data_IF_129280157392
#
_entry.id   IF_129280157392
#
_cell.length_a   1.000
_cell.length_b   1.000
_cell.length_c   1.000
_cell.angle_alpha   90.00
_cell.angle_beta   90.00
_cell.angle_gamma   90.00
#
_symmetry.space_group_name_H-M   'P 1'
#
loop_
_entity.id
_entity.type
_entity.pdbx_description
1 polymer ?
#
# COMPACT_ATOMS: atom_id res chain seq x y z
N UNK A 1 -12.44 12.40 -4.78
CA UNK A 1 -11.43 12.85 -3.94
C UNK A 1 -10.30 12.09 -3.92
N UNK A 2 -9.30 11.91 -3.48
CA UNK A 2 -7.87 11.57 -3.87
C UNK A 2 -7.91 11.04 -2.95
N UNK A 3 -7.45 9.59 -3.51
CA UNK A 3 -7.22 8.27 -2.65
C UNK A 3 -5.94 7.54 -2.94
N UNK A 4 -5.65 6.98 -2.19
CA UNK A 4 -4.12 6.20 -1.77
C UNK A 4 -4.46 4.74 -1.64
N UNK A 5 -4.20 3.69 -2.54
CA UNK A 5 -4.20 2.38 -2.07
C UNK A 5 -2.81 1.92 -1.97
N UNK A 6 -2.81 0.95 -0.71
CA UNK A 6 -2.02 0.37 -0.66
C UNK A 6 -1.93 -1.34 -0.98
N UNK A 7 -1.30 -1.68 -1.51
CA UNK A 7 -1.27 -3.47 -1.75
C UNK A 7 -0.06 -4.01 -1.72
N UNK A 8 0.20 -5.43 -0.72
CA UNK A 8 1.00 -5.68 -0.67
C UNK A 8 1.89 -7.17 -1.32
N UNK A 9 2.40 -7.51 -0.87
CA UNK A 9 3.35 -8.86 -1.47
C UNK A 9 2.28 -9.96 -1.92
N UNK A 10 1.73 -10.33 -0.53
CA UNK A 10 1.06 -11.45 0.01
C UNK A 10 -0.56 -11.56 -1.11
N UNK A 11 -1.02 -10.41 -1.40
CA UNK A 11 -2.32 -9.79 -1.81
C UNK A 11 -1.47 -10.54 -3.54
N UNK A 12 -0.52 -9.82 -4.20
CA UNK A 12 -0.20 -9.76 -5.54
C UNK A 12 0.15 -11.18 -6.10
N UNK A 13 0.82 -11.69 -5.38
CA UNK A 13 1.76 -12.88 -5.55
C UNK A 13 1.05 -14.66 -5.07
N UNK A 14 1.30 -15.54 -6.07
CA UNK A 14 0.80 -16.76 -4.93
C UNK A 14 2.02 -17.41 -4.36
N UNK A 15 1.93 -18.17 -2.84
CA UNK A 15 2.92 -18.70 -2.69
C UNK A 15 3.96 -19.69 -3.29
N UNK A 16 3.85 -19.56 -4.71
CA UNK A 16 4.72 -19.97 -5.73
C UNK A 16 6.19 -18.56 -5.85
N UNK A 17 5.75 -17.80 -5.62
CA UNK A 17 6.18 -15.97 -6.25
C UNK A 17 5.83 -16.06 -7.41
N UNK A 18 4.98 -16.75 -7.90
CA UNK A 18 3.77 -16.07 -9.49
C UNK A 18 3.04 -14.94 -8.53
N UNK A 19 2.73 -14.11 -9.97
CA UNK A 19 1.52 -13.00 -9.85
C UNK A 19 0.50 -13.95 -9.86
N UNK A 20 -0.68 -13.22 -9.02
CA UNK A 20 -1.63 -14.13 -9.30
C UNK A 20 -2.30 -12.67 -10.18
N UNK A 21 -2.68 -13.67 -11.12
CA UNK A 21 -3.20 -12.54 -12.71
C UNK A 21 -4.42 -12.19 -12.09
N UNK A 22 -5.58 -13.11 -11.98
CA UNK A 22 -7.13 -13.33 -11.42
C UNK A 22 -6.96 -11.96 -10.51
N UNK A 23 -6.36 -11.56 -9.67
CA UNK A 23 -6.32 -11.14 -8.31
C UNK A 23 -5.94 -9.51 -8.93
N UNK A 24 -5.05 -9.41 -9.24
CA UNK A 24 -4.20 -8.00 -9.59
C UNK A 24 -5.21 -7.80 -11.33
N UNK A 25 -5.68 -8.47 -11.83
CA UNK A 25 -7.01 -7.80 -12.53
C UNK A 25 -8.52 -7.35 -12.36
N UNK A 26 -8.40 -8.22 -10.83
CA UNK A 26 -10.24 -7.29 -10.32
C UNK A 26 -9.32 -5.95 -9.50
N UNK A 27 -8.04 -5.98 -9.04
CA UNK A 27 -7.62 -4.53 -8.33
C UNK A 27 -7.79 -3.72 -9.44
N UNK A 28 -6.70 -4.04 -10.50
CA UNK A 28 -6.80 -2.69 -11.58
C UNK A 28 -8.41 -2.14 -12.52
N UNK A 29 -8.86 -3.15 -12.55
CA UNK A 29 -10.49 -3.24 -12.72
C UNK A 29 -11.11 -2.22 -11.87
N UNK A 30 -11.28 -2.73 -10.60
CA UNK A 30 -12.06 -1.75 -9.59
C UNK A 30 -11.40 -0.09 -9.35
N UNK A 31 -9.75 -0.42 -9.23
CA UNK A 31 -8.71 1.06 -9.75
C UNK A 31 -9.25 1.84 -10.42
N UNK A 32 -9.44 1.43 -11.57
CA UNK A 32 -9.68 2.24 -12.98
C UNK A 32 -11.02 2.51 -12.80
N UNK A 33 -12.28 1.53 -12.57
CA UNK A 33 -13.46 2.04 -12.20
C UNK A 33 -13.89 3.57 -11.45
N UNK A 34 -13.02 3.09 -9.83
CA UNK A 34 -12.85 4.33 -9.04
C UNK A 34 -12.37 5.69 -9.87
N UNK A 35 -11.41 5.82 -10.55
CA UNK A 35 -11.07 6.97 -11.70
C UNK A 35 -11.67 7.26 -12.70
N UNK A 36 -12.51 6.62 -13.50
CA UNK A 36 -13.82 6.90 -14.07
C UNK A 36 -14.73 7.60 -13.33
N UNK A 37 -15.47 7.19 -12.04
CA UNK A 37 -16.02 7.98 -11.57
C UNK A 37 -15.34 9.48 -10.84
N UNK A 38 -14.54 9.38 -11.06
CA UNK A 38 -13.91 10.90 -11.25
C UNK A 38 -12.99 10.95 -10.04
N UNK A 39 -12.44 9.82 -9.53
CA UNK A 39 -11.60 9.95 -7.75
C UNK A 39 -9.97 10.13 -8.67
N UNK A 40 -9.57 10.47 -7.88
CA UNK A 40 -7.82 10.27 -8.20
C UNK A 40 -6.97 10.00 -7.53
N UNK A 41 -6.73 8.53 -8.30
CA UNK A 41 -6.44 7.06 -7.50
C UNK A 41 -4.82 7.00 -7.59
N UNK A 42 -4.33 6.57 -6.48
CA UNK A 42 -2.48 6.54 -6.49
C UNK A 42 -2.28 5.05 -5.66
N UNK A 43 -1.63 4.32 -6.63
CA UNK A 43 -1.27 3.01 -5.95
C UNK A 43 0.59 2.66 -5.07
N UNK A 44 0.53 2.40 -4.08
CA UNK A 44 1.75 2.09 -3.59
C UNK A 44 1.83 0.47 -3.38
N UNK A 45 2.22 0.06 -4.47
CA UNK A 45 2.39 -1.44 -4.56
C UNK A 45 3.73 -2.17 -4.43
N UNK A 46 3.92 -2.95 -3.98
CA UNK A 46 4.86 -4.11 -3.04
C UNK A 46 4.91 -5.32 -4.38
N UNK A 47 6.23 -5.86 -4.06
CA UNK A 47 5.81 -7.32 -4.93
C UNK A 47 7.58 -7.07 -6.31
N UNK A 48 7.83 -6.07 -6.38
CA UNK A 48 9.22 -6.59 -6.98
C UNK A 48 10.26 -7.38 -6.71
N UNK A 49 10.78 -7.66 -5.57
CA UNK A 49 11.29 -8.63 -5.03
C UNK A 49 10.89 -9.92 -5.74
N UNK A 50 9.82 -10.09 -5.30
CA UNK A 50 8.94 -11.25 -5.22
C UNK A 50 8.51 -11.39 -7.02
N UNK A 51 8.66 -10.93 -7.68
CA UNK A 51 8.13 -11.23 -8.92
C UNK A 51 9.83 -11.00 -9.47
N UNK A 52 11.17 -10.84 -9.11
CA UNK A 52 12.00 -11.02 -9.54
C UNK A 52 12.28 -12.44 -9.02
N UNK A 53 12.27 -12.93 -7.91
CA UNK A 53 12.63 -14.13 -8.08
C UNK A 53 11.59 -15.18 -8.38
N UNK A 54 10.52 -15.13 -9.06
CA UNK A 54 9.84 -15.59 -9.80
C UNK A 54 10.33 -15.56 -11.46
N UNK A 55 10.71 -14.01 -11.98
CA UNK A 55 11.39 -14.14 -13.03
C UNK A 55 12.63 -15.70 -12.91
N UNK A 56 13.63 -14.85 -12.46
CA UNK A 56 14.58 -15.73 -12.30
C UNK A 56 15.06 -16.98 -12.07
N UNK A 57 13.57 -17.43 -11.84
CA UNK A 57 13.41 -19.22 -11.12
C UNK A 57 13.87 -19.52 -10.02
N UNK A 58 14.94 -18.64 -9.07
CA UNK A 58 14.97 -18.72 -7.71
C UNK A 58 14.35 -19.63 -6.95
N UNK A 59 15.17 -20.56 -6.04
CA UNK A 59 14.33 -21.57 -5.44
C UNK A 59 14.13 -21.33 -4.47
N UNK A 60 14.18 -20.12 -4.09
CA UNK A 60 13.53 -19.05 -2.79
C UNK A 60 14.13 -17.82 -2.57
N UNK A 61 13.37 -16.83 -1.74
CA UNK A 61 13.61 -15.86 -1.38
C UNK A 61 15.11 -15.46 -0.79
N UNK A 62 16.24 -14.93 -1.49
CA UNK A 62 17.33 -14.40 -0.86
C UNK A 62 17.21 -14.17 -0.27
N UNK A 63 18.44 -14.38 0.90
CA UNK A 63 18.91 -13.84 2.16
C UNK A 63 19.91 -12.66 2.14
N UNK A 64 20.39 -12.85 1.33
CA UNK A 64 21.63 -11.32 0.86
C UNK A 64 21.17 -10.47 0.16
N UNK A 65 21.96 -8.81 0.22
CA UNK A 65 20.96 -7.84 0.08
C UNK A 65 21.26 -7.64 -1.97
N UNK A 66 22.87 -7.83 -2.11
CA UNK A 66 23.17 -7.89 -3.02
C UNK A 66 22.14 -8.76 -4.33
N UNK A 67 21.52 -9.41 -3.97
CA UNK A 67 20.61 -10.46 -4.64
C UNK A 67 19.12 -10.35 -4.45
N UNK A 68 18.86 -10.31 -3.31
CA UNK A 68 17.34 -8.70 -3.28
C UNK A 68 17.38 -7.49 -4.21
N UNK A 69 18.09 -6.65 -4.05
CA UNK A 69 18.46 -5.69 -4.72
C UNK A 69 18.25 -6.08 -6.52
N UNK A 70 19.03 -7.64 -6.82
CA UNK A 70 19.07 -7.55 -8.45
C UNK A 70 17.44 -8.19 -8.76
N UNK A 71 17.33 -8.76 -8.04
CA UNK A 71 15.77 -9.30 -7.81
C UNK A 71 14.70 -8.29 -8.25
N UNK A 72 15.12 -7.28 -7.24
CA UNK A 72 13.87 -6.13 -7.16
C UNK A 72 13.77 -5.75 -8.96
N UNK A 73 15.17 -5.56 -9.33
CA UNK A 73 15.53 -4.67 -10.56
C UNK A 73 14.51 -5.12 -11.63
N UNK A 74 14.75 -6.66 -11.62
CA UNK A 74 14.25 -7.71 -12.65
C UNK A 74 12.78 -7.47 -12.30
N UNK A 75 11.99 -7.59 -11.22
CA UNK A 75 10.73 -7.71 -10.98
C UNK A 75 9.89 -6.17 -10.96
N UNK A 76 10.47 -4.92 -11.10
CA UNK A 76 9.81 -3.79 -10.70
C UNK A 76 9.42 -3.44 -12.21
N UNK A 77 10.44 -3.85 -13.08
CA UNK A 77 10.25 -4.06 -14.88
C UNK A 77 9.11 -4.31 -14.99
N UNK A 78 8.62 -5.73 -14.19
CA UNK A 78 8.00 -7.13 -14.58
C UNK A 78 6.33 -6.41 -14.27
N UNK A 79 6.73 -5.84 -12.95
CA UNK A 79 5.76 -5.50 -12.40
C UNK A 79 4.92 -4.47 -13.12
N UNK A 80 5.54 -3.18 -13.35
CA UNK A 80 5.13 -2.22 -14.18
C UNK A 80 4.68 -2.59 -15.56
N UNK A 81 5.37 -3.78 -16.48
CA UNK A 81 4.87 -4.26 -17.43
C UNK A 81 3.62 -4.97 -17.45
N UNK A 82 3.39 -4.97 -16.07
CA UNK A 82 2.03 -5.89 -15.81
C UNK A 82 0.99 -4.69 -15.54
N UNK A 83 1.18 -3.81 -14.93
CA UNK A 83 0.44 -2.87 -14.57
C UNK A 83 -0.38 -2.10 -15.79
N UNK A 84 1.19 -1.42 -16.30
CA UNK A 84 0.70 -0.88 -17.69
C UNK A 84 -0.30 -1.60 -19.02
N UNK A 85 -0.03 -2.72 -19.29
CA UNK A 85 -0.95 -3.65 -20.13
C UNK A 85 -2.16 -3.64 -19.26
N UNK A 86 -2.40 -3.82 -17.68
CA UNK A 86 -3.70 -4.10 -17.76
C UNK A 86 -4.81 -2.79 -17.46
N UNK A 87 -4.12 -1.60 -16.95
CA UNK A 87 -4.80 -0.06 -16.87
C UNK A 87 -4.86 0.10 -18.49
N UNK A 88 -4.01 -0.03 -19.75
CA UNK A 88 -4.11 0.27 -20.74
C UNK A 88 -5.51 0.02 -21.59
N UNK A 89 -5.61 -1.36 -21.00
CA UNK A 89 -7.03 -2.31 -21.43
C UNK A 89 -8.66 -1.22 -21.00
N UNK A 90 -8.06 -0.66 -20.15
CA UNK A 90 -9.25 0.88 -19.47
C UNK A 90 -8.81 2.26 -19.74
N UNK A 91 -8.13 2.52 -21.03
CA UNK A 91 -7.28 3.58 -21.63
C UNK A 91 -6.96 4.43 -20.44
N UNK A 92 -6.25 4.09 -19.36
CA UNK A 92 -5.25 4.65 -18.48
C UNK A 92 -3.88 4.83 -18.40
N UNK A 93 -3.37 5.62 -18.77
CA UNK A 93 -2.22 5.73 -18.68
C UNK A 93 -1.07 5.63 -17.02
N UNK A 94 -0.41 4.84 -16.49
CA UNK A 94 0.51 4.36 -15.60
C UNK A 94 1.61 5.41 -15.41
N UNK A 95 2.07 5.28 -14.71
CA UNK A 95 3.28 6.60 -13.89
C UNK A 95 4.26 5.79 -12.63
N UNK A 96 5.29 5.59 -13.67
CA UNK A 96 6.11 5.03 -12.02
C UNK A 96 6.62 5.88 -11.66
N UNK A 97 6.48 6.08 -10.04
CA UNK A 97 7.33 6.95 -9.07
C UNK A 97 8.33 5.65 -8.33
N UNK A 98 9.69 5.58 -8.08
CA UNK A 98 10.56 5.36 -6.79
C UNK A 98 11.58 5.98 -5.96
N UNK A 99 11.09 5.99 -4.72
CA UNK A 99 11.30 6.41 -3.68
C UNK A 99 12.65 5.66 -2.45
N UNK A 100 13.06 6.07 -2.13
CA UNK A 100 13.95 5.88 -0.96
C UNK A 100 13.72 6.80 0.53
N UNK A 101 13.96 6.43 1.49
CA UNK A 101 14.17 7.49 2.44
C UNK A 101 14.62 8.99 2.55
N UNK A 102 15.94 8.33 1.84
CA UNK A 102 16.64 10.07 1.52
C UNK A 102 15.54 11.30 0.90
N UNK A 103 14.97 10.42 -0.24
CA UNK A 103 14.14 11.18 -1.41
C UNK A 103 12.84 11.64 -0.07
N UNK A 104 12.00 11.18 0.73
CA UNK A 104 11.06 11.83 1.79
C UNK A 104 11.98 12.84 2.74
N UNK A 105 12.88 12.57 3.22
CA UNK A 105 13.50 13.22 4.69
C UNK A 105 13.80 14.59 4.00
N UNK A 106 14.37 14.31 2.98
CA UNK A 106 15.30 15.50 1.94
C UNK A 106 14.31 17.04 1.82
N UNK A 107 13.98 17.47 2.06
CA UNK A 107 13.18 19.05 1.27
C UNK A 107 12.89 18.80 0.13
N UNK A 108 14.02 19.36 -0.32
CA UNK A 108 14.16 19.93 -2.23
C UNK A 108 13.78 18.31 -2.96
N UNK A 109 14.07 17.06 -2.22
CA UNK A 109 13.86 16.14 -2.69
C UNK A 109 12.01 15.76 -2.58
N UNK A 110 11.91 15.67 -1.73
CA UNK A 110 10.45 15.81 -1.08
C UNK A 110 9.26 16.69 -2.09
N UNK A 111 9.57 17.58 -2.47
CA UNK A 111 8.81 18.93 -2.81
C UNK A 111 8.99 18.28 -4.09
N UNK A 112 10.49 18.25 -5.11
CA UNK A 112 10.17 17.39 -6.12
C UNK A 112 9.36 16.43 -6.81
N UNK A 113 9.40 15.30 -5.51
CA UNK A 113 8.15 14.32 -5.76
C UNK A 113 6.84 14.66 -5.70
N UNK A 114 6.55 15.49 -4.66
CA UNK A 114 5.29 16.14 -4.37
C UNK A 114 4.77 16.82 -5.81
N UNK A 115 5.65 17.65 -6.09
CA UNK A 115 4.97 18.41 -7.33
C UNK A 115 4.96 17.36 -8.66
N UNK A 116 5.93 16.28 -8.68
CA UNK A 116 5.54 15.33 -9.70
C UNK A 116 4.20 14.78 -9.72
N UNK A 117 4.10 14.31 -8.65
CA UNK A 117 3.08 13.66 -8.30
C UNK A 117 1.35 14.34 -8.73
N UNK A 118 1.96 15.70 -8.17
CA UNK A 118 0.67 16.58 -8.04
C UNK A 118 0.29 16.59 -9.78
N UNK A 119 1.32 16.57 -10.56
CA UNK A 119 1.12 16.60 -11.82
C UNK A 119 0.91 15.95 -12.69
N UNK A 120 1.47 14.66 -12.67
CA UNK A 120 0.92 13.32 -13.30
C UNK A 120 -0.86 13.49 -13.05
N UNK A 121 -1.18 13.91 -11.67
CA UNK A 121 -2.63 13.50 -11.38
C UNK A 121 -3.33 14.32 -11.93
N UNK A 122 -2.27 15.79 -12.39
CA UNK A 122 -3.44 17.09 -13.30
C UNK A 122 -3.48 16.47 -14.84
N UNK A 123 -2.36 15.75 -15.24
CA UNK A 123 -2.24 15.17 -16.53
C UNK A 123 -3.17 13.51 -17.05
N UNK A 124 -3.54 13.29 -15.40
CA UNK A 124 -4.61 12.01 -16.06
C UNK A 124 -4.27 10.69 -15.50
N UNK A 125 -2.66 10.90 -15.81
CA UNK A 125 -2.18 9.62 -14.96
C UNK A 125 -2.29 9.27 -14.06
N UNK A 126 -1.93 7.45 -13.59
CA UNK A 126 -2.62 6.90 -12.25
C UNK A 126 -0.93 6.23 -11.84
N UNK A 127 -0.77 7.11 -10.91
CA UNK A 127 0.62 6.99 -10.01
C UNK A 127 0.85 5.79 -10.03
N UNK A 128 1.92 4.89 -9.86
CA UNK A 128 2.47 3.87 -9.16
C UNK A 128 3.91 3.92 -8.26
N UNK A 129 3.53 3.40 -7.22
CA UNK A 129 4.86 3.78 -6.45
C UNK A 129 5.49 3.10 -5.78
N UNK A 130 6.30 2.63 -5.61
CA UNK A 130 7.16 1.92 -4.81
C UNK A 130 8.27 2.21 -4.04
N UNK A 131 9.06 1.88 -3.51
CA UNK A 131 10.52 2.03 -2.64
C UNK A 131 11.63 1.25 -4.14
N UNK A 132 12.73 2.31 -3.69
CA UNK A 132 13.80 1.75 -4.57
C UNK A 132 14.64 1.02 -4.04
N UNK A 133 14.34 -0.36 -4.20
CA UNK A 133 14.71 -1.82 -2.90
C UNK A 133 16.06 -1.61 -4.16
N UNK A 134 16.53 -0.96 -5.62
CA UNK A 134 18.32 -1.22 -6.34
C UNK A 134 18.83 -0.32 -5.03
N UNK A 135 18.14 0.59 -4.62
CA UNK A 135 19.95 1.32 -3.80
C UNK A 135 19.35 1.38 -2.64
N UNK A 136 18.11 1.19 -2.06
CA UNK A 136 17.80 1.08 -0.78
C UNK A 136 18.53 0.12 0.12
N UNK A 137 19.23 0.57 1.18
CA UNK A 137 20.01 -0.04 2.25
C UNK A 137 19.19 -0.46 3.35
N UNK A 138 19.54 -1.60 4.17
CA UNK A 138 18.79 -1.30 5.90
C UNK A 138 19.01 -0.41 6.73
N UNK A 139 20.18 0.30 6.44
CA UNK A 139 20.60 1.43 7.42
C UNK A 139 19.66 2.84 7.04
N UNK A 140 19.46 2.90 5.91
CA UNK A 140 18.88 4.57 5.56
C UNK A 140 17.52 4.27 5.44
N UNK A 141 16.72 3.33 5.76
CA UNK A 141 15.23 3.21 5.45
C UNK A 141 14.33 3.73 6.83
N UNK A 142 14.02 5.39 6.70
CA UNK A 142 13.47 5.98 7.49
C UNK A 142 11.38 5.33 6.59
N UNK A 143 11.53 4.90 5.94
CA UNK A 143 10.16 4.06 5.28
C UNK A 143 10.26 2.74 5.89
N UNK A 144 11.43 2.07 5.73
CA UNK A 144 11.18 0.64 6.63
C UNK A 144 10.09 -0.43 6.01
N UNK A 145 9.14 -0.12 5.32
CA UNK A 145 8.07 -0.90 4.68
C UNK A 145 6.50 -0.27 3.63
N UNK A 146 6.49 -0.48 3.16
CA UNK A 146 5.06 -0.05 1.86
C UNK A 146 3.49 0.34 2.76
N UNK A 147 3.84 0.37 4.14
CA UNK A 147 2.40 0.86 4.73
C UNK A 147 2.97 2.17 5.26
N UNK A 148 4.12 1.89 5.90
CA UNK A 148 4.79 3.76 6.06
C UNK A 148 4.57 4.30 4.66
N UNK A 149 4.92 4.37 3.70
CA UNK A 149 5.61 5.16 2.32
C UNK A 149 4.22 5.26 1.97
N UNK A 150 3.35 4.30 2.12
CA UNK A 150 1.85 4.72 1.57
C UNK A 150 1.21 5.99 2.47
N UNK A 151 1.72 6.20 3.94
CA UNK A 151 1.17 7.17 4.69
C UNK A 151 2.02 7.79 4.48
N UNK A 152 3.26 8.04 4.24
CA UNK A 152 4.24 9.14 3.65
C UNK A 152 3.94 10.16 2.38
N UNK A 153 3.45 9.24 1.18
CA UNK A 153 2.40 9.84 0.48
C UNK A 153 1.44 10.22 0.68
N UNK A 154 0.07 9.88 0.57
CA UNK A 154 -1.27 10.47 1.84
C UNK A 154 -0.95 11.73 2.09
N UNK A 155 0.34 12.03 3.44
CA UNK A 155 0.49 13.20 3.60
C UNK A 155 1.20 14.19 3.00
N UNK A 156 2.44 13.70 1.93
CA UNK A 156 2.46 14.80 1.20
C UNK A 156 1.00 15.37 -0.14
N UNK A 157 0.48 14.70 -0.31
CA UNK A 157 -0.50 15.08 -1.46
C UNK A 157 -1.46 15.17 -0.90
N UNK A 158 -1.87 15.85 0.74
CA UNK A 158 -3.01 15.86 1.20
C UNK A 158 -3.86 14.96 0.50
N UNK A 159 -4.06 13.73 0.46
CA UNK A 159 -5.06 12.98 0.10
C UNK A 159 -6.55 12.67 1.04
N UNK A 160 -7.22 12.27 0.48
CA UNK A 160 -8.43 12.32 1.89
C UNK A 160 -8.70 11.41 2.11
N UNK A 161 -7.94 9.67 1.61
CA UNK A 161 -7.94 8.84 1.94
C UNK A 161 -6.76 7.89 1.75
N UNK A 162 -6.54 7.01 2.99
CA UNK A 162 -5.52 6.56 2.53
C UNK A 162 -6.42 4.24 2.47
N UNK A 163 -5.72 3.64 2.37
CA UNK A 163 -6.45 2.25 2.19
C UNK A 163 -5.36 1.20 2.47
N UNK A 164 -5.03 0.43 2.98
CA UNK A 164 -4.31 -0.92 3.11
C UNK A 164 -4.96 -1.57 2.81
N UNK A 165 -5.02 -2.28 1.83
CA UNK A 165 -5.48 -3.93 1.50
C UNK A 165 -4.14 -4.87 1.99
N UNK A 166 -4.45 -5.33 3.08
CA UNK A 166 -3.87 -6.65 3.97
C UNK A 166 -4.50 -7.73 3.92
N UNK A 167 -3.68 -8.88 4.61
CA UNK A 167 -4.34 -10.40 4.69
C UNK A 167 -5.02 -10.51 5.97
N UNK A 168 -5.45 -9.25 5.97
CA UNK A 168 -6.65 -9.34 7.56
C UNK A 168 -7.73 -8.34 7.32
N UNK A 169 -9.05 -8.29 7.49
CA UNK A 169 -9.93 -7.76 7.40
C UNK A 169 -9.89 -6.62 8.01
N UNK A 170 -9.15 -6.21 8.85
CA UNK A 170 -9.10 -4.94 9.45
C UNK A 170 -8.81 -5.42 10.93
N UNK A 171 -8.56 -4.46 11.93
CA UNK A 171 -8.75 -4.50 13.50
C UNK A 171 -9.14 -5.08 14.18
N UNK A 172 -8.62 -6.08 14.87
CA UNK A 172 -9.11 -7.07 15.55
C UNK A 172 -9.34 -6.39 17.89
N UNK A 173 -10.05 -7.07 18.12
CA UNK A 173 -9.94 -6.69 19.57
C UNK A 173 -9.03 -7.73 20.28
N UNK A 174 -8.41 -8.93 19.57
CA UNK A 174 -6.91 -9.88 19.91
C UNK A 174 -6.69 -10.33 18.44
N UNK A 175 -6.18 -10.98 18.02
CA UNK A 175 -5.40 -12.12 17.27
C UNK A 175 -6.33 -13.12 17.40
N UNK A 176 -6.90 -12.95 15.69
CA UNK A 176 -8.60 -13.71 15.41
C UNK A 176 -7.57 -15.09 14.83
N UNK A 177 -6.05 -15.71 14.76
CA UNK A 177 -5.46 -16.45 14.95
C UNK A 177 -5.47 -17.23 15.97
N UNK A 178 -5.45 -16.68 17.31
CA UNK A 178 -5.11 -17.29 18.66
C UNK A 178 -6.44 -17.00 18.97
N UNK A 179 -7.47 -16.51 18.84
CA UNK A 179 -8.74 -16.19 19.87
C UNK A 179 -10.12 -16.09 19.00
N UNK A 180 -10.88 -17.23 19.33
CA UNK A 180 -11.49 -17.70 18.09
C UNK A 180 -12.71 -16.39 18.56
N UNK A 181 -13.14 -15.47 19.53
CA UNK A 181 -13.94 -14.34 19.75
C UNK A 181 -13.28 -13.18 19.70
N UNK A 182 -12.25 -13.01 19.11
CA UNK A 182 -11.92 -11.89 18.65
C UNK A 182 -12.85 -11.30 17.38
N UNK A 183 -13.52 -9.80 17.96
CA UNK A 183 -14.12 -9.04 16.75
C UNK A 183 -13.42 -8.25 16.60
N UNK A 184 -13.85 -7.64 14.95
CA UNK A 184 -13.33 -6.77 14.14
C UNK A 184 -13.56 -5.78 14.86
N UNK A 185 -13.14 -4.57 15.17
CA UNK A 185 -13.19 -3.17 15.42
C UNK A 185 -13.74 -2.53 13.67
N UNK A 186 -15.09 -1.86 13.75
CA UNK A 186 -15.53 -1.30 12.67
C UNK A 186 -15.03 0.35 12.12
N UNK A 187 -14.77 1.20 13.37
CA UNK A 187 -14.21 2.54 13.55
C UNK A 187 -13.61 2.85 14.64
N UNK A 188 -12.66 3.32 14.49
CA UNK A 188 -11.57 3.94 15.42
C UNK A 188 -11.24 5.18 15.29
N UNK A 189 -12.06 6.30 15.92
CA UNK A 189 -12.55 7.26 16.44
C UNK A 189 -11.33 8.16 16.57
N UNK A 190 -10.00 7.61 17.84
CA UNK A 190 -8.97 7.84 18.08
C UNK A 190 -7.62 6.88 18.18
N UNK A 191 -6.82 6.98 18.12
CA UNK A 191 -5.71 6.16 18.21
C UNK A 191 -5.06 6.46 19.61
N UNK A 192 -5.56 5.48 20.52
CA UNK A 192 -5.41 5.90 22.19
C UNK A 192 -4.10 4.80 22.27
N UNK A 193 -3.57 4.42 23.44
CA UNK A 193 -2.06 3.25 23.51
C UNK A 193 -2.90 1.83 23.66
N UNK A 194 -4.14 1.61 24.07
CA UNK A 194 -5.16 0.86 24.06
C UNK A 194 -5.26 0.19 22.76
N UNK A 195 -5.76 0.89 21.96
CA UNK A 195 -5.55 0.62 20.42
C UNK A 195 -3.87 0.41 19.85
N UNK A 196 -3.10 1.12 20.27
CA UNK A 196 -1.71 0.94 19.94
C UNK A 196 -1.12 -0.64 20.36
N UNK A 197 -2.02 -0.74 21.65
CA UNK A 197 -2.03 -2.77 22.39
C UNK A 197 -1.59 -3.79 21.51
N UNK A 198 -2.67 -3.53 20.90
CA UNK A 198 -3.60 -4.86 20.19
C UNK A 198 -2.83 -4.76 19.10
N UNK A 199 -1.65 -4.40 18.23
CA UNK A 199 -1.04 -4.60 17.74
C UNK A 199 0.21 -5.92 17.95
N UNK A 200 0.31 -5.52 19.14
CA UNK A 200 1.66 -6.71 20.06
C UNK A 200 1.17 -8.03 20.05
N UNK A 201 0.14 -8.30 19.28
CA UNK A 201 -0.33 -9.86 19.50
C UNK A 201 -0.30 -10.51 18.42
N UNK A 202 -0.76 -9.67 17.05
CA UNK A 202 -0.80 -9.52 15.63
C UNK A 202 0.31 -10.10 14.20
N UNK A 203 1.50 -11.03 14.59
CA UNK A 203 2.45 -11.36 14.08
C UNK A 203 2.02 -11.89 12.60
N UNK A 204 2.18 -11.53 11.73
CA UNK A 204 1.89 -12.66 10.40
C UNK A 204 3.79 -12.73 10.16
N UNK A 205 3.86 -14.55 9.74
CA UNK A 205 4.92 -14.96 9.70
C UNK A 205 5.34 -14.52 7.87
N UNK A 206 4.52 -13.82 6.93
CA UNK A 206 4.90 -13.82 5.74
C UNK A 206 5.08 -12.50 4.89
N UNK A 207 5.09 -11.34 6.41
CA UNK A 207 5.08 -9.94 5.48
C UNK A 207 6.14 -9.32 6.43
N UNK A 208 6.98 -8.40 6.28
CA UNK A 208 7.57 -6.85 6.60
C UNK A 208 6.52 -5.98 7.41
N UNK A 209 5.22 -5.96 7.27
CA UNK A 209 4.63 -5.48 7.33
C UNK A 209 3.36 -5.23 8.75
N UNK A 210 3.67 -5.78 9.78
CA UNK A 210 2.47 -6.26 10.74
C UNK A 210 1.32 -5.43 11.24
N UNK A 211 0.71 -5.23 12.28
CA UNK A 211 -0.60 -4.57 12.52
C UNK A 211 0.30 -3.37 13.19
N UNK A 212 1.23 -3.31 13.70
CA UNK A 212 2.23 -2.30 14.26
C UNK A 212 2.49 -1.02 13.45
N UNK A 213 2.94 -1.75 11.75
CA UNK A 213 3.22 -0.79 11.03
C UNK A 213 2.16 -0.32 10.24
N UNK A 214 0.77 -1.35 10.24
CA UNK A 214 -1.07 -0.23 9.50
C UNK A 214 -0.91 0.97 10.76
N UNK A 215 -0.74 0.49 11.95
CA UNK A 215 -1.23 1.66 13.42
C UNK A 215 -0.62 3.24 13.44
N UNK A 216 0.88 2.76 12.98
CA UNK A 216 1.83 3.59 12.60
C UNK A 216 1.60 4.49 11.45
N UNK A 217 1.62 3.64 10.71
CA UNK A 217 0.90 4.32 9.37
C UNK A 217 -0.34 5.40 9.43
N UNK A 218 -1.62 4.46 10.17
CA UNK A 218 -2.55 5.40 10.84
C UNK A 218 -2.39 6.63 11.63
N UNK A 219 -1.87 6.61 12.81
CA UNK A 219 -1.24 7.51 13.30
C UNK A 219 -1.02 8.92 12.15
N UNK A 220 -0.19 8.60 11.32
CA UNK A 220 0.19 9.66 10.69
C UNK A 220 -0.59 10.25 9.68
N UNK A 221 -1.54 9.50 9.03
CA UNK A 221 -2.49 9.82 8.36
C UNK A 221 -4.09 10.85 9.05
N UNK A 222 -4.31 9.70 10.34
CA UNK A 222 -5.14 10.76 10.82
C UNK A 222 -4.85 11.79 11.61
N UNK A 223 -3.45 12.12 11.17
CA UNK A 223 -2.75 13.47 12.06
C UNK A 223 -3.00 14.89 11.58
N UNK A 224 -3.21 14.22 9.95
CA UNK A 224 -2.71 15.10 9.07
C UNK A 224 -4.51 15.43 8.32
N UNK A 225 -5.28 14.79 9.26
CA UNK A 225 -6.95 14.95 8.53
C UNK A 225 -7.17 14.28 7.80
N UNK A 226 -6.68 13.20 6.82
CA UNK A 226 -7.22 12.47 6.07
C UNK A 226 -8.01 10.93 6.62
N UNK A 227 -8.62 10.27 6.41
CA UNK A 227 -9.17 8.71 6.98
C UNK A 227 -8.03 8.22 6.37
N UNK A 228 -7.82 6.73 7.44
CA UNK A 228 -7.36 5.61 6.76
C UNK A 228 -8.42 4.32 6.82
N UNK A 229 -8.15 3.55 5.76
CA UNK A 229 -8.90 2.10 6.12
C UNK A 229 -7.84 0.62 6.17
N UNK A 230 -8.11 0.01 6.75
CA UNK A 230 -7.27 -1.74 6.63
C UNK A 230 -9.04 -2.30 6.44
N UNK A 231 -8.41 -3.08 5.14
CA UNK A 231 -9.49 -3.79 4.33
C UNK A 231 -8.76 -5.08 3.74
N UNK A 232 -9.64 -6.36 3.93
CA UNK A 232 -8.95 -7.53 3.07
C UNK A 232 -8.83 -7.43 1.76
N UNK A 233 -7.32 -7.46 1.02
CA UNK A 233 -6.78 -7.34 -0.03
C UNK A 233 -7.40 -8.63 -1.25
N UNK A 234 -8.06 -9.34 -0.49
CA UNK A 234 -8.65 -10.41 -1.12
C UNK A 234 -9.26 -9.92 -1.80
N UNK A 235 -10.33 -9.48 -1.77
CA UNK A 235 -11.85 -8.37 -1.93
C UNK A 235 -11.32 -6.98 -2.45
N UNK A 236 -10.94 -6.80 -3.73
CA UNK A 236 -10.70 -5.12 -4.13
C UNK A 236 -11.90 -4.39 -4.31
N UNK A 237 -12.75 -5.51 -4.75
CA UNK A 237 -14.18 -4.83 -4.30
C UNK A 237 -15.04 -4.20 -3.34
N UNK A 238 -14.05 -4.18 -2.52
CA UNK A 238 -14.89 -3.26 -1.20
C UNK A 238 -14.04 -1.94 -1.21
N UNK A 239 -12.89 -1.51 -2.08
CA UNK A 239 -12.81 -0.32 -2.25
C UNK A 239 -14.26 0.88 -2.79
N UNK A 240 -15.11 0.10 -3.50
CA UNK A 240 -16.31 0.80 -3.84
C UNK A 240 -17.19 0.93 -2.40
N UNK A 241 -17.00 0.28 -1.78
CA UNK A 241 -18.14 0.62 -0.43
C UNK A 241 -17.10 1.35 0.45
N UNK A 242 -15.70 1.42 0.38
CA UNK A 242 -14.78 2.25 1.01
C UNK A 242 -15.00 3.76 1.27
N UNK A 243 -15.20 3.97 -0.73
CA UNK A 243 -15.13 5.13 -1.75
C UNK A 243 -16.54 5.54 -1.00
N UNK A 244 -17.55 5.33 -0.72
CA UNK A 244 -18.95 5.82 -0.61
C UNK A 244 -19.30 5.70 0.65
N UNK A 245 -18.55 5.66 1.59
CA UNK A 245 -18.39 5.92 2.88
C UNK A 245 -19.27 4.62 3.42
N UNK A 246 -19.38 3.37 3.03
CA UNK A 246 -19.74 2.35 3.62
C UNK A 246 -18.71 1.29 4.31
N UNK A 247 -19.39 0.79 5.57
CA UNK A 247 -18.64 0.21 6.50
C UNK A 247 -18.14 -1.20 5.52
N UNK A 248 -17.07 -0.99 5.45
CA UNK A 248 -16.19 -2.02 4.78
C UNK A 248 -14.28 -1.80 5.99
N UNK A 249 -13.89 -3.29 6.49
CA UNK A 249 -12.74 -3.24 6.96
C UNK A 249 -12.83 -2.36 8.54
N UNK A 250 -11.25 -1.72 8.82
CA UNK A 250 -11.92 -0.88 9.93
C UNK A 250 -10.97 0.03 9.68
N UNK A 251 -11.74 1.62 9.86
CA UNK A 251 -11.71 2.85 9.29
C UNK A 251 -11.22 3.33 10.48
N UNK A 252 -10.18 4.38 10.57
CA UNK A 252 -9.46 5.33 11.47
C UNK A 252 -9.87 6.92 10.94
N UNK A 253 -10.36 7.47 11.65
CA UNK A 253 -10.98 8.64 11.30
C UNK A 253 -10.07 9.82 11.38
N UNK A 254 -9.61 10.48 10.59
CA UNK A 254 -9.34 11.64 10.56
C UNK A 254 -9.30 12.74 11.12
N UNK A 255 -8.70 13.46 12.15
CA UNK A 255 -9.36 14.71 12.64
C UNK A 255 -9.64 15.91 11.71
N UNK A 256 -10.78 16.11 11.24
CA UNK A 256 -11.35 17.43 10.71
C UNK A 256 -11.29 18.34 12.14
N UNK A 257 -10.60 19.21 11.77
CA UNK A 257 -10.57 20.70 12.86
C UNK A 257 -11.52 21.10 12.01
N UNK A 258 -12.69 21.21 12.89
CA UNK A 258 -13.72 22.04 13.01
C UNK A 258 -13.62 23.69 12.87
#
# INVERSE_FOLDING_TARGET
MRIVVKVGTSTLAHSTGRLNIRHTEDLVKVLSDLKNAGHEVILVSSGAIGMGVGKLSLPSRPGDMATKQACAAVGQCELMYTYDRLFTAYNHNVAQILLTGVDVEHEGRRLNFQNTLTRLLELGALPIINENDTVATDEITSIGDNDTLAAIVTCCIHADLLVLLSDIDGLYTANPHTHPDAKLIPVVERITPEVLALADGAGSALGTGGMSTKLRAAQMVTAEGADMVIANGSHPELLYDIADGRPAGTRFSGRKEG
#
